data_IF_384360573282
#
_entry.id   IF_384360573282
#
_cell.length_a   1.000
_cell.length_b   1.000
_cell.length_c   1.000
_cell.angle_alpha   90.00
_cell.angle_beta   90.00
_cell.angle_gamma   90.00
#
_symmetry.space_group_name_H-M   'P 1'
#
loop_
_entity.id
_entity.type
_entity.pdbx_description
1 polymer ?
#
# COMPACT_ATOMS: atom_id res chain seq x y z
N UNK A 1 -28.73 -33.82 -25.45
CA UNK A 1 -29.20 -31.73 -24.69
C UNK A 1 -28.23 -32.07 -23.12
N UNK A 2 -27.78 -33.24 -22.80
CA UNK A 2 -26.99 -33.68 -21.74
C UNK A 2 -25.31 -33.24 -21.74
N UNK A 3 -24.81 -33.00 -22.66
CA UNK A 3 -23.36 -32.10 -22.67
C UNK A 3 -23.29 -30.54 -22.47
N UNK A 4 -24.61 -29.72 -23.33
CA UNK A 4 -24.55 -28.55 -23.12
C UNK A 4 -24.15 -27.64 -20.86
N UNK A 5 -25.20 -29.20 -20.28
CA UNK A 5 -25.19 -28.73 -18.96
C UNK A 5 -24.22 -28.72 -18.15
N UNK A 6 -23.17 -29.82 -18.44
CA UNK A 6 -21.74 -30.14 -17.58
C UNK A 6 -20.91 -29.17 -18.25
N UNK A 7 -21.01 -28.55 -19.43
CA UNK A 7 -19.94 -27.77 -20.12
C UNK A 7 -20.19 -26.25 -19.52
N UNK A 8 -21.67 -25.79 -19.06
CA UNK A 8 -21.49 -24.55 -18.12
C UNK A 8 -21.07 -24.50 -16.97
N UNK A 9 -21.52 -25.45 -16.05
CA UNK A 9 -21.11 -26.07 -14.61
C UNK A 9 -19.62 -26.04 -14.23
N UNK A 10 -18.98 -26.40 -15.50
CA UNK A 10 -17.02 -26.79 -15.76
C UNK A 10 -16.76 -24.90 -15.69
N UNK A 11 -17.38 -24.15 -16.47
CA UNK A 11 -16.96 -23.38 -17.08
C UNK A 11 -16.90 -22.88 -15.41
N UNK A 12 -18.15 -22.39 -14.60
CA UNK A 12 -18.52 -21.66 -13.33
C UNK A 12 -17.27 -22.15 -12.71
N UNK A 13 -17.16 -23.17 -12.21
CA UNK A 13 -16.40 -23.94 -11.10
C UNK A 13 -14.80 -23.35 -11.69
N UNK A 14 -14.03 -23.21 -12.90
CA UNK A 14 -12.89 -23.07 -13.22
C UNK A 14 -12.35 -21.50 -13.34
N UNK A 15 -13.73 -20.61 -13.36
CA UNK A 15 -13.75 -19.36 -13.69
C UNK A 15 -13.18 -18.23 -12.08
N UNK A 16 -13.98 -19.16 -11.08
CA UNK A 16 -13.71 -18.45 -9.98
C UNK A 16 -12.12 -18.46 -9.08
N UNK A 17 -11.22 -19.67 -9.84
CA UNK A 17 -9.68 -19.65 -8.66
C UNK A 17 -9.10 -18.75 -10.27
N UNK A 18 -9.12 -18.08 -11.19
CA UNK A 18 -8.26 -18.10 -12.29
C UNK A 18 -8.20 -16.19 -11.96
N UNK A 19 -8.66 -15.03 -11.52
CA UNK A 19 -8.55 -14.03 -11.03
C UNK A 19 -9.26 -13.30 -10.16
N UNK A 20 -8.47 -13.75 -8.51
CA UNK A 20 -9.04 -12.61 -7.38
C UNK A 20 -8.42 -11.37 -7.44
N UNK A 21 -9.16 -10.39 -7.91
CA UNK A 21 -9.00 -9.23 -8.11
C UNK A 21 -7.68 -8.52 -6.85
N UNK A 22 -6.81 -8.36 -6.48
CA UNK A 22 -6.11 -7.81 -5.62
C UNK A 22 -7.25 -6.76 -4.81
N UNK A 23 -7.96 -5.98 -5.10
CA UNK A 23 -9.07 -5.56 -4.36
C UNK A 23 -9.77 -6.51 -3.35
N UNK A 24 -10.11 -7.62 -4.28
CA UNK A 24 -11.07 -8.76 -3.32
C UNK A 24 -10.18 -9.28 -2.18
N UNK A 25 -8.93 -9.76 -2.83
CA UNK A 25 -8.01 -10.15 -1.81
C UNK A 25 -7.76 -9.43 -0.48
N UNK A 26 -7.81 -8.05 -0.68
CA UNK A 26 -7.04 -7.00 0.41
C UNK A 26 -8.79 -6.98 1.09
N UNK A 27 -10.30 -6.59 0.46
CA UNK A 27 -11.28 -6.65 1.26
C UNK A 27 -11.87 -8.20 1.81
N UNK A 28 -11.48 -9.56 1.12
CA UNK A 28 -11.67 -10.17 2.19
C UNK A 28 -11.10 -11.03 2.67
N UNK A 29 -9.76 -10.09 3.54
CA UNK A 29 -8.76 -11.07 3.79
C UNK A 29 -7.99 -11.85 3.72
N UNK A 30 -8.01 -11.89 2.65
CA UNK A 30 -7.24 -13.45 2.27
C UNK A 30 -5.80 -13.96 2.07
N UNK A 31 -5.30 -13.83 3.17
CA UNK A 31 -3.66 -13.75 3.30
C UNK A 31 -3.26 -15.07 2.35
N UNK A 32 -3.89 -16.33 2.09
CA UNK A 32 -3.59 -17.66 1.64
C UNK A 32 -3.40 -17.07 0.09
N UNK A 33 -3.88 -16.50 -0.32
CA UNK A 33 -4.15 -15.99 -1.58
C UNK A 33 -3.09 -14.79 -1.50
N UNK A 34 -2.91 -13.62 -1.10
CA UNK A 34 -1.72 -13.00 -1.16
C UNK A 34 -0.73 -13.75 -0.95
N UNK A 35 0.04 -14.42 -0.64
CA UNK A 35 0.91 -15.30 -0.21
C UNK A 35 0.87 -15.69 -1.56
N UNK A 36 -0.17 -16.28 -2.36
CA UNK A 36 0.12 -17.13 -3.84
C UNK A 36 0.50 -16.04 -4.98
N UNK A 37 0.29 -14.27 -4.73
CA UNK A 37 1.03 -13.10 -5.82
C UNK A 37 2.24 -14.18 -6.41
N UNK A 38 1.99 -14.29 -7.58
CA UNK A 38 3.24 -14.84 -8.67
C UNK A 38 4.13 -13.99 -9.11
N UNK A 39 3.71 -12.52 -9.01
CA UNK A 39 5.05 -11.64 -9.59
C UNK A 39 4.54 -10.37 -8.96
N UNK A 40 6.08 -9.72 -8.57
CA UNK A 40 6.01 -8.37 -8.25
C UNK A 40 5.34 -7.06 -9.35
N UNK A 41 5.41 -7.48 -10.61
CA UNK A 41 4.51 -6.46 -11.41
C UNK A 41 2.92 -6.79 -10.70
N UNK A 42 2.35 -7.93 -10.90
CA UNK A 42 1.09 -8.02 -10.49
C UNK A 42 0.79 -6.89 -9.16
N UNK A 43 1.61 -7.34 -8.19
CA UNK A 43 1.20 -6.33 -6.68
C UNK A 43 1.49 -4.98 -6.94
N UNK A 44 2.21 -4.40 -7.84
CA UNK A 44 2.36 -2.74 -8.43
C UNK A 44 0.84 -1.90 -9.34
N UNK A 45 0.25 -3.09 -9.63
CA UNK A 45 -0.71 -2.57 -10.31
C UNK A 45 -1.62 -1.82 -9.60
N UNK A 46 -2.31 -0.72 -10.44
CA UNK A 46 -3.04 0.25 -9.64
C UNK A 46 -4.58 -0.51 -9.76
N UNK A 47 -5.31 -0.54 -8.54
CA UNK A 47 -6.78 -0.65 -8.40
C UNK A 47 -7.62 0.45 -8.03
N UNK A 48 -8.27 -0.13 -8.60
CA UNK A 48 -9.38 1.17 -8.63
C UNK A 48 -10.79 0.89 -7.61
N UNK A 49 -10.78 1.67 -6.64
CA UNK A 49 -11.60 1.42 -5.44
C UNK A 49 -12.57 2.57 -5.17
N UNK A 50 -13.68 2.72 -5.52
CA UNK A 50 -14.83 3.91 -5.95
C UNK A 50 -14.70 4.72 -6.63
N UNK A 51 -13.67 4.61 -7.74
CA UNK A 51 -13.18 5.81 -8.58
C UNK A 51 -12.24 6.35 -8.08
N UNK A 52 -11.53 5.58 -7.24
CA UNK A 52 -9.98 6.39 -6.82
C UNK A 52 -9.26 4.92 -7.11
N UNK A 53 -7.77 5.55 -8.37
CA UNK A 53 -6.91 4.76 -8.27
C UNK A 53 -5.76 4.58 -7.26
N UNK A 54 -5.22 3.36 -7.04
CA UNK A 54 -4.29 3.32 -5.76
C UNK A 54 -3.85 2.36 -5.93
N UNK A 55 -2.54 1.88 -5.42
CA UNK A 55 -1.88 0.56 -5.27
C UNK A 55 -2.60 -0.67 -3.96
N UNK A 56 -2.56 -1.59 -3.86
CA UNK A 56 -2.44 -2.94 -3.46
C UNK A 56 -2.37 -2.23 -1.59
N UNK A 57 -1.02 -2.06 -1.62
CA UNK A 57 -0.35 -1.55 -0.58
C UNK A 57 -0.76 -0.43 -0.29
N UNK A 58 -1.33 0.48 -1.18
CA UNK A 58 -2.04 2.01 -0.43
C UNK A 58 -3.49 1.53 0.19
N UNK A 59 -4.29 0.51 -0.56
CA UNK A 59 -5.13 0.15 0.16
C UNK A 59 -6.00 -0.33 1.07
N UNK A 60 -4.71 -1.48 1.57
CA UNK A 60 -3.99 -2.30 2.50
C UNK A 60 -3.58 -0.97 3.58
N UNK A 61 -3.17 -0.51 3.39
CA UNK A 61 -2.72 0.39 4.70
C UNK A 61 -4.14 1.61 5.12
N UNK A 62 -4.34 2.31 4.00
CA UNK A 62 -6.12 2.33 4.10
C UNK A 62 -7.14 1.75 5.29
N UNK A 63 -7.13 0.61 5.17
CA UNK A 63 -7.53 -0.36 5.45
C UNK A 63 -7.24 -1.27 6.82
N UNK A 64 -6.39 -0.70 7.16
CA UNK A 64 -5.00 -0.55 8.79
C UNK A 64 -5.09 -2.22 8.69
N UNK A 65 -4.51 -3.15 7.59
CA UNK A 65 -4.70 -4.54 7.69
C UNK A 65 -3.24 -5.09 7.69
N UNK A 66 -2.26 -4.84 9.01
CA UNK A 66 -0.97 -4.73 8.63
C UNK A 66 -0.24 -6.46 8.69
N UNK A 67 -0.61 -7.12 8.83
CA UNK A 67 -0.53 -8.54 7.96
C UNK A 67 -0.27 -8.43 5.90
N UNK A 68 -1.43 -7.95 5.82
CA UNK A 68 -1.48 -7.28 4.52
C UNK A 68 -0.37 -6.87 3.90
N UNK A 69 -0.15 -5.35 4.66
CA UNK A 69 0.73 -4.93 4.14
C UNK A 69 2.41 -5.38 4.33
N UNK A 70 2.28 -6.35 5.42
CA UNK A 70 4.10 -7.08 5.48
C UNK A 70 3.90 -8.27 3.93
N UNK A 71 2.34 -8.76 4.23
CA UNK A 71 2.80 -9.51 3.22
C UNK A 71 2.88 -8.93 1.48
N UNK A 72 2.26 -8.37 1.24
CA UNK A 72 2.47 -7.31 -0.09
C UNK A 72 3.77 -6.96 -0.10
N UNK A 73 4.57 -6.43 1.26
CA UNK A 73 5.93 -5.78 0.76
C UNK A 73 6.94 -7.01 0.83
N UNK A 74 6.33 -8.11 1.13
CA UNK A 74 7.05 -9.48 0.98
C UNK A 74 6.84 -9.70 -0.40
N UNK A 75 5.95 -9.31 -1.33
CA UNK A 75 5.84 -9.88 -2.73
C UNK A 75 6.20 -8.73 -3.69
N UNK A 76 7.13 -7.70 -2.86
CA UNK A 76 7.68 -6.89 -3.87
C UNK A 76 6.73 -5.38 -4.45
N UNK A 77 5.93 -5.03 -3.34
CA UNK A 77 4.59 -3.74 -3.29
C UNK A 77 6.45 -3.02 -3.32
N UNK A 78 6.05 -1.57 -4.33
CA UNK A 78 6.70 -0.47 -3.95
C UNK A 78 6.27 0.32 -2.88
N UNK A 79 6.80 0.72 -1.94
CA UNK A 79 6.43 1.19 -0.62
C UNK A 79 6.06 2.68 -1.01
N UNK A 80 7.33 3.76 -2.13
CA UNK A 80 6.84 4.68 -2.62
C UNK A 80 6.78 4.61 -3.99
N UNK A 81 5.42 4.09 -4.49
CA UNK A 81 5.55 4.18 -5.77
C UNK A 81 5.59 5.65 -6.45
N UNK A 82 5.88 5.64 -7.89
CA UNK A 82 5.67 7.19 -8.80
C UNK A 82 4.29 7.04 -9.31
N UNK A 83 3.07 7.37 -8.13
CA UNK A 83 1.63 7.52 -8.89
C UNK A 83 1.55 8.78 -8.35
N UNK A 84 0.53 9.44 -9.32
CA UNK A 84 -0.35 10.36 -8.93
C UNK A 84 -1.60 10.51 -7.94
N UNK A 85 -1.35 9.14 -7.21
CA UNK A 85 -1.97 8.84 -5.85
C UNK A 85 -1.70 9.01 -4.44
N UNK A 86 -2.13 8.69 -3.35
CA UNK A 86 -1.59 8.47 -2.39
C UNK A 86 -0.79 7.74 -2.08
N UNK A 87 0.28 7.21 -1.42
CA UNK A 87 0.99 6.35 -1.02
C UNK A 87 0.36 5.54 0.24
N UNK A 88 0.75 4.36 0.52
CA UNK A 88 0.71 3.55 2.25
C UNK A 88 1.24 4.53 2.88
N UNK A 89 2.26 5.44 2.86
CA UNK A 89 2.64 6.03 4.23
C UNK A 89 1.50 7.17 4.39
N UNK A 90 1.03 8.33 3.37
CA UNK A 90 -0.09 8.58 3.45
C UNK A 90 -1.40 8.13 3.91
N UNK A 91 -1.61 7.41 3.68
CA UNK A 91 -2.95 6.63 4.07
C UNK A 91 -3.21 5.90 5.66
N UNK A 92 -1.07 5.36 5.96
CA UNK A 92 -1.50 5.25 6.88
C UNK A 92 -1.86 5.85 8.48
N UNK A 93 -0.84 7.51 7.59
CA UNK A 93 -0.82 8.44 8.24
C UNK A 93 -1.91 9.19 8.92
N UNK A 94 -2.75 9.15 7.61
CA UNK A 94 -4.57 9.97 7.88
C UNK A 94 -5.51 8.99 8.70
N UNK A 95 -5.12 7.39 8.34
CA UNK A 95 -5.87 6.32 9.57
C UNK A 95 -5.35 6.26 11.02
N UNK A 96 -3.86 6.64 11.44
CA UNK A 96 -3.72 7.07 12.71
C UNK A 96 -2.63 5.50 13.02
N UNK A 97 -2.24 5.08 11.77
CA UNK A 97 -2.09 3.81 11.82
C UNK A 97 -0.63 3.79 12.27
N UNK A 98 -0.01 3.48 13.43
CA UNK A 98 1.54 3.98 13.95
C UNK A 98 2.03 3.01 13.62
N UNK A 99 1.99 1.48 13.21
CA UNK A 99 2.75 0.21 13.18
C UNK A 99 2.74 0.30 11.94
N UNK A 100 1.87 0.29 10.93
CA UNK A 100 2.19 0.59 9.68
C UNK A 100 2.86 1.51 9.41
N UNK A 101 3.07 2.96 9.74
CA UNK A 101 4.04 3.85 9.45
C UNK A 101 5.33 3.44 9.87
N UNK A 102 5.85 2.92 11.25
CA UNK A 102 6.99 2.86 11.18
C UNK A 102 7.65 1.30 10.63
N UNK A 103 6.17 0.58 10.03
CA UNK A 103 6.59 -0.61 8.94
C UNK A 103 7.40 -0.18 7.72
N UNK A 104 6.16 0.52 7.05
CA UNK A 104 6.40 1.54 5.88
C UNK A 104 8.35 2.26 5.84
N UNK A 105 8.25 3.03 6.88
CA UNK A 105 9.41 3.71 7.34
C UNK A 105 10.72 2.94 7.27
N UNK A 106 10.57 2.14 8.10
CA UNK A 106 11.50 0.45 8.15
C UNK A 106 11.95 0.01 6.85
N UNK A 107 11.22 0.17 5.69
CA UNK A 107 11.01 -0.35 4.33
C UNK A 107 11.71 1.17 3.34
N UNK A 108 11.97 1.83 4.04
CA UNK A 108 12.36 2.99 2.76
C UNK A 108 11.30 4.20 2.33
N UNK A 109 10.18 4.02 2.94
CA UNK A 109 8.96 4.80 2.47
C UNK A 109 9.97 6.12 2.36
N UNK A 110 9.62 6.95 1.51
CA UNK A 110 9.61 8.32 1.60
C UNK A 110 8.98 8.91 2.12
N UNK A 111 9.49 9.52 3.25
CA UNK A 111 8.45 10.61 4.19
C UNK A 111 8.65 11.83 3.45
N UNK A 112 8.92 12.22 2.23
CA UNK A 112 8.92 13.80 1.77
C UNK A 112 8.15 13.43 0.67
N UNK A 113 7.11 12.18 0.36
CA UNK A 113 6.69 12.25 -0.98
C UNK A 113 5.56 13.46 -0.62
N UNK A 114 4.89 13.76 -1.76
CA UNK A 114 3.94 14.59 -1.82
C UNK A 114 2.76 14.18 -2.94
N UNK A 115 1.31 14.02 -2.58
CA UNK A 115 0.15 13.89 -3.24
C UNK A 115 0.48 14.96 -4.35
N UNK A 116 -1.35 14.87 -5.24
CA UNK A 116 -1.19 15.64 -5.90
C UNK A 116 -1.75 17.22 -5.65
N UNK A 117 -2.42 17.05 -4.38
CA UNK A 117 -2.62 18.64 -3.49
C UNK A 117 -1.24 19.36 -2.93
N UNK A 118 -0.12 18.03 -2.86
CA UNK A 118 1.48 19.14 -1.99
C UNK A 118 1.61 18.31 -0.71
N UNK A 119 0.69 17.36 -0.53
CA UNK A 119 0.79 17.14 1.03
C UNK A 119 1.68 16.09 0.91
N UNK A 120 2.12 16.25 2.59
CA UNK A 120 2.87 14.74 2.47
C UNK A 120 2.26 14.31 3.72
N UNK A 121 2.45 12.85 3.97
CA UNK A 121 1.82 11.70 4.67
C UNK A 121 1.59 12.94 6.30
N UNK A 122 2.88 13.85 6.74
CA UNK A 122 2.80 13.92 8.07
C UNK A 122 1.36 15.59 8.04
N UNK A 123 1.37 15.68 6.78
CA UNK A 123 0.44 16.62 6.86
C UNK A 123 -1.16 16.12 7.06
N UNK A 124 -1.04 14.95 6.20
CA UNK A 124 -2.42 14.07 6.50
C UNK A 124 -2.30 13.68 7.68
N UNK A 125 -1.49 13.06 8.69
CA UNK A 125 -1.23 13.04 10.37
C UNK A 125 -2.04 13.96 10.82
N UNK A 126 -1.65 15.26 10.68
CA UNK A 126 -2.01 16.52 11.40
C UNK A 126 -3.32 16.99 11.09
N UNK A 127 -3.96 16.64 9.68
CA UNK A 127 -5.38 17.52 9.37
C UNK A 127 -6.33 15.65 10.23
N UNK A 128 -5.61 14.93 10.46
CA UNK A 128 -6.60 13.93 11.09
C UNK A 128 -6.37 13.65 12.59
N UNK A 129 -5.69 14.52 13.20
CA UNK A 129 -5.71 14.81 14.52
C UNK A 129 -4.52 13.64 15.44
N UNK A 130 -3.68 12.96 14.48
CA UNK A 130 -3.12 11.92 14.69
C UNK A 130 -1.13 12.67 15.25
N UNK A 131 -1.26 13.36 15.83
CA UNK A 131 -0.23 13.90 16.67
C UNK A 131 1.38 13.47 16.84
N UNK A 132 1.05 12.14 17.31
CA UNK A 132 2.13 11.09 17.53
C UNK A 132 2.90 10.38 16.49
N UNK A 133 2.17 10.47 15.05
CA UNK A 133 2.21 9.76 14.04
C UNK A 133 3.40 10.88 12.90
N UNK A 134 2.74 12.72 13.43
CA UNK A 134 3.50 13.56 12.82
C UNK A 134 4.21 13.97 13.89
N UNK A 135 4.72 13.43 15.11
CA UNK A 135 5.88 13.67 15.27
C UNK A 135 7.23 12.93 14.74
N UNK A 136 6.74 11.55 14.81
CA UNK A 136 7.54 10.05 14.18
C UNK A 136 7.92 10.85 12.76
N UNK A 137 6.67 11.16 12.16
CA UNK A 137 7.34 11.84 10.36
C UNK A 137 8.21 12.81 10.56
N UNK A 138 8.10 13.71 11.29
CA UNK A 138 8.58 15.26 11.57
C UNK A 138 10.19 14.47 11.72
N UNK A 139 10.62 13.74 12.79
CA UNK A 139 11.97 13.11 13.17
C UNK A 139 12.39 12.37 12.17
N UNK A 140 11.39 11.78 11.51
CA UNK A 140 12.15 11.14 10.11
C UNK A 140 12.73 12.12 8.87
N UNK A 141 11.72 12.92 8.76
CA UNK A 141 12.67 14.21 8.02
C UNK A 141 13.30 15.07 8.40
N UNK A 142 13.52 15.61 9.71
CA UNK A 142 14.86 15.90 10.26
C UNK A 142 16.04 15.10 10.05
N UNK A 143 16.15 13.47 10.18
CA UNK A 143 17.42 12.61 10.01
C UNK A 143 17.59 12.69 8.92
N UNK A 144 16.87 12.60 7.63
CA UNK A 144 17.49 13.10 6.24
C UNK A 144 17.87 13.79 5.58
N UNK A 145 17.11 14.95 6.17
CA UNK A 145 17.76 16.23 5.98
C UNK A 145 18.90 16.50 6.38
N UNK A 146 19.26 16.26 7.87
CA UNK A 146 20.70 16.41 9.01
C UNK A 146 21.71 15.50 7.65
N UNK A 147 22.06 13.98 7.91
CA UNK A 147 22.47 13.08 6.59
C UNK A 147 22.65 13.73 5.52
N UNK A 148 21.77 14.87 4.67
CA UNK A 148 21.92 15.33 3.43
C UNK A 148 22.66 16.36 3.70
N UNK A 149 23.04 16.92 4.80
CA UNK A 149 23.91 18.53 4.96
C UNK A 149 25.31 17.59 5.32
N UNK A 150 25.59 16.65 6.52
CA UNK A 150 26.69 15.95 6.41
C UNK A 150 27.35 15.24 5.20
N UNK A 151 26.83 14.74 4.15
CA UNK A 151 27.34 14.70 2.84
C UNK A 151 28.04 15.29 1.91
N UNK A 152 26.74 16.83 2.15
CA UNK A 152 27.61 17.88 1.17
C UNK A 152 28.77 18.35 2.11
N UNK A 153 29.16 17.98 3.15
CA UNK A 153 30.71 19.08 3.56
C UNK A 153 31.57 17.82 3.69
N UNK A 154 31.24 16.68 3.35
CA UNK A 154 32.53 15.91 3.03
C UNK A 154 33.17 15.36 1.89
N UNK A 155 32.29 16.25 0.77
CA UNK A 155 32.88 16.58 -0.85
C UNK A 155 33.53 17.71 -1.02
#
# INVERSE_FOLDING_TARGET
MKILGIVLSLLFCAGLQAQQNLQTVIDQKNYSAAKNLSSSTEVNQLIEVEGVKMTALSYASLKADIEMVNLLIQKGALVSPITDTRDALMFAAKGGNREIVELLLSKGANVMNESKEGKTARDYADAAGHQEIAVILQTEMYKIIQQAKARRIKK
#
